data_IF_110443968841
#
_entry.id   IF_110443968841
#
_cell.length_a   1.000
_cell.length_b   1.000
_cell.length_c   1.000
_cell.angle_alpha   90.00
_cell.angle_beta   90.00
_cell.angle_gamma   90.00
#
_symmetry.space_group_name_H-M   'P 1'
#
loop_
_entity.id
_entity.type
_entity.pdbx_description
1 polymer ?
#
# COMPACT_ATOMS: atom_id res chain seq x y z
N UNK A 1 -12.72 19.45 -24.59
CA UNK A 1 -12.02 21.02 -24.06
C UNK A 1 -11.19 20.56 -22.95
N UNK A 2 -9.78 21.28 -23.15
CA UNK A 2 -8.42 21.02 -21.85
C UNK A 2 -8.99 20.83 -20.77
N UNK A 3 -8.23 20.00 -20.43
CA UNK A 3 -8.64 19.37 -18.62
C UNK A 3 -8.08 20.44 -17.68
N UNK A 4 -7.66 21.53 -18.15
CA UNK A 4 -6.82 23.17 -17.67
C UNK A 4 -8.05 24.05 -17.59
N UNK A 5 -8.71 23.85 -18.52
CA UNK A 5 -9.68 25.18 -18.64
C UNK A 5 -10.62 24.89 -17.60
N UNK A 6 -11.16 23.24 -17.66
CA UNK A 6 -12.24 23.11 -16.29
C UNK A 6 -11.62 23.18 -15.20
N UNK A 7 -10.33 22.98 -14.93
CA UNK A 7 -10.00 23.57 -13.29
C UNK A 7 -9.83 25.24 -13.05
N UNK A 8 -9.93 25.62 -14.59
CA UNK A 8 -9.84 27.08 -14.44
C UNK A 8 -11.57 27.54 -14.61
N UNK A 9 -12.23 27.17 -14.93
CA UNK A 9 -14.03 27.26 -14.79
C UNK A 9 -14.16 27.32 -13.54
N UNK A 10 -13.22 25.75 -12.78
CA UNK A 10 -14.17 25.63 -11.68
C UNK A 10 -13.69 26.61 -10.40
N UNK A 11 -12.62 26.80 -9.94
CA UNK A 11 -11.85 27.77 -9.58
C UNK A 11 -12.46 29.40 -9.93
N UNK A 12 -12.81 29.92 -10.69
CA UNK A 12 -13.68 30.60 -10.97
C UNK A 12 -14.85 30.88 -9.95
N UNK A 13 -15.50 29.90 -10.29
CA UNK A 13 -16.98 29.99 -9.61
C UNK A 13 -16.78 29.61 -8.14
N UNK A 14 -15.76 28.62 -7.84
CA UNK A 14 -15.52 28.89 -6.06
C UNK A 14 -15.47 30.46 -5.83
N UNK A 15 -14.09 31.31 -6.25
CA UNK A 15 -13.85 32.14 -6.23
C UNK A 15 -14.87 33.35 -5.55
N UNK A 16 -15.87 32.96 -7.31
CA UNK A 16 -17.21 33.93 -6.62
C UNK A 16 -17.77 33.39 -5.90
N UNK A 17 -18.27 32.16 -5.23
CA UNK A 17 -19.25 31.82 -4.29
C UNK A 17 -18.85 31.88 -3.14
N UNK A 18 -17.53 31.92 -2.84
CA UNK A 18 -17.09 32.07 -1.46
C UNK A 18 -16.41 33.26 -1.06
N UNK A 19 -17.28 34.19 -2.06
CA UNK A 19 -16.86 36.08 -1.92
C UNK A 19 -17.52 36.30 -0.90
N UNK A 20 -18.14 35.78 -0.06
CA UNK A 20 -18.88 36.80 0.91
C UNK A 20 -19.01 36.01 2.31
N UNK A 21 -18.62 34.75 2.78
CA UNK A 21 -18.69 33.97 3.42
C UNK A 21 -17.22 32.74 3.85
N UNK A 22 -16.71 32.96 2.85
CA UNK A 22 -15.16 32.50 3.20
C UNK A 22 -14.09 32.91 2.41
N UNK A 23 -14.19 34.11 3.28
CA UNK A 23 -12.86 34.97 2.38
C UNK A 23 -10.99 34.45 2.06
N UNK A 24 -10.96 33.41 3.26
CA UNK A 24 -9.74 32.51 3.12
C UNK A 24 -9.73 31.40 2.00
N UNK A 25 -10.96 31.10 1.68
CA UNK A 25 -11.25 30.43 0.69
C UNK A 25 -11.18 31.00 -0.71
N UNK A 26 -11.49 31.93 -0.73
CA UNK A 26 -11.75 33.11 -1.97
C UNK A 26 -9.93 33.35 -2.41
N UNK A 27 -9.71 33.41 -1.59
CA UNK A 27 -8.04 34.25 -1.57
C UNK A 27 -6.88 32.94 -2.24
N UNK A 28 -7.15 31.62 -1.64
CA UNK A 28 -6.60 30.68 -2.06
C UNK A 28 -6.98 30.31 -3.94
N UNK A 29 -8.44 30.53 -4.02
CA UNK A 29 -8.94 30.15 -5.08
C UNK A 29 -8.71 31.18 -6.15
N UNK A 30 -8.19 32.57 -5.57
CA UNK A 30 -8.21 33.17 -6.71
C UNK A 30 -6.84 33.30 -6.87
N UNK A 31 -5.63 32.98 -5.86
CA UNK A 31 -3.93 32.82 -5.92
C UNK A 31 -3.76 31.52 -6.84
N UNK A 32 -4.88 30.01 -6.80
CA UNK A 32 -4.63 29.55 -7.98
C UNK A 32 -4.58 30.20 -8.84
N UNK A 33 -5.95 30.02 -9.59
CA UNK A 33 -6.76 31.23 -10.66
C UNK A 33 -5.52 32.48 -11.55
N UNK A 34 -4.93 32.82 -10.67
CA UNK A 34 -3.72 34.00 -10.71
C UNK A 34 -3.00 32.92 -11.54
N UNK A 35 -2.22 31.99 -10.51
CA UNK A 35 -1.48 30.82 -11.58
C UNK A 35 -1.41 30.29 -12.16
N UNK A 36 -2.58 29.91 -12.74
CA UNK A 36 -2.83 29.12 -13.38
C UNK A 36 -3.30 29.46 -15.19
N UNK A 37 -3.86 31.11 -14.88
CA UNK A 37 -3.99 31.95 -16.25
C UNK A 37 -3.11 31.83 -17.20
N UNK A 38 -1.64 31.57 -16.78
CA UNK A 38 -0.40 32.71 -17.49
C UNK A 38 -0.01 31.44 -18.06
N UNK A 39 -0.17 30.49 -18.14
CA UNK A 39 1.12 29.31 -19.23
C UNK A 39 0.79 28.26 -18.54
N UNK A 40 0.90 27.15 -18.95
CA UNK A 40 0.81 25.38 -18.71
C UNK A 40 1.79 25.07 -18.23
N UNK A 41 2.99 25.87 -17.79
CA UNK A 41 3.98 25.81 -16.29
C UNK A 41 3.72 26.48 -15.10
N UNK A 42 2.43 26.39 -15.46
CA UNK A 42 1.60 26.69 -14.20
C UNK A 42 0.86 25.62 -13.40
N UNK A 43 0.56 24.98 -14.13
CA UNK A 43 -0.09 23.62 -13.36
C UNK A 43 0.67 22.97 -12.34
N UNK A 44 2.18 23.01 -12.87
CA UNK A 44 3.29 22.95 -11.63
C UNK A 44 3.35 23.88 -10.81
N UNK A 45 3.47 25.51 -11.18
CA UNK A 45 3.58 26.36 -10.05
C UNK A 45 2.42 26.26 -8.92
N UNK A 46 0.71 25.74 -9.67
CA UNK A 46 -0.69 26.20 -8.73
C UNK A 46 -0.44 24.37 -7.59
N UNK A 47 0.47 23.47 -8.10
CA UNK A 47 0.50 22.29 -7.42
C UNK A 47 1.91 22.19 -6.28
N UNK A 48 2.61 23.77 -6.97
CA UNK A 48 3.46 24.50 -6.20
C UNK A 48 3.21 25.20 -5.21
N UNK A 49 1.91 25.70 -5.12
CA UNK A 49 1.26 26.64 -4.43
C UNK A 49 0.72 25.41 -3.37
N UNK A 50 1.12 25.68 -2.00
CA UNK A 50 0.09 24.63 -1.28
C UNK A 50 -1.45 25.19 -1.05
N UNK A 51 -1.77 26.55 -1.79
CA UNK A 51 -3.20 26.64 -1.99
C UNK A 51 -4.48 25.02 -2.18
N UNK A 52 -4.21 24.87 -3.19
CA UNK A 52 -4.39 23.65 -3.61
C UNK A 52 -4.69 22.79 -2.77
N UNK A 53 -3.68 22.18 -1.79
CA UNK A 53 -3.64 21.57 -0.49
C UNK A 53 -4.71 22.22 0.29
N UNK A 54 -4.98 23.70 0.60
CA UNK A 54 -5.63 23.92 1.24
C UNK A 54 -6.97 24.03 0.94
N UNK A 55 -7.27 24.29 -0.52
CA UNK A 55 -8.57 23.76 -0.31
C UNK A 55 -9.56 22.56 -0.32
N UNK A 56 -8.77 21.44 -0.95
CA UNK A 56 -8.43 20.08 -1.04
C UNK A 56 -8.92 20.06 0.86
N UNK A 57 -8.24 20.39 1.74
CA UNK A 57 -8.57 20.37 3.06
C UNK A 57 -10.24 21.18 3.62
N UNK A 58 -10.26 22.38 2.76
CA UNK A 58 -11.37 23.04 3.44
C UNK A 58 -12.57 22.32 2.32
N UNK A 59 -12.39 21.24 1.82
CA UNK A 59 -13.33 20.81 1.37
C UNK A 59 -14.17 21.27 0.36
N UNK A 60 -13.54 22.86 -0.51
CA UNK A 60 -13.95 23.66 -1.05
C UNK A 60 -13.98 23.25 -2.82
N UNK A 61 -13.15 22.34 -3.01
CA UNK A 61 -13.13 21.60 -4.19
C UNK A 61 -14.09 20.54 -4.41
N UNK A 62 -14.86 20.59 -5.33
CA UNK A 62 -15.71 19.45 -5.60
C UNK A 62 -14.98 18.03 -5.95
N UNK A 63 -16.09 17.03 -5.36
CA UNK A 63 -15.31 15.60 -5.69
C UNK A 63 -14.91 15.35 -7.10
N UNK A 64 -16.02 16.02 -8.23
CA UNK A 64 -16.17 15.70 -9.27
C UNK A 64 -14.88 15.54 -9.82
N UNK A 65 -13.67 17.22 -9.48
CA UNK A 65 -12.57 17.19 -9.79
C UNK A 65 -11.29 16.22 -9.11
N UNK A 66 -11.56 15.54 -8.21
CA UNK A 66 -10.63 14.57 -8.26
C UNK A 66 -9.91 13.77 -9.17
N UNK A 67 -10.31 13.31 -10.30
CA UNK A 67 -9.35 12.61 -11.08
C UNK A 67 -9.07 13.67 -12.12
N UNK A 68 -9.15 15.02 -12.42
CA UNK A 68 -8.71 16.13 -13.04
C UNK A 68 -7.24 15.86 -12.10
N UNK A 69 -7.43 15.91 -10.78
CA UNK A 69 -6.31 16.53 -9.62
C UNK A 69 -5.38 15.60 -10.07
N UNK A 70 -5.63 14.50 -10.16
CA UNK A 70 -4.82 13.36 -10.15
C UNK A 70 -4.25 13.29 -11.90
N UNK A 71 -4.87 13.11 -12.30
CA UNK A 71 -4.01 13.63 -14.08
C UNK A 71 -3.25 14.80 -14.15
N UNK A 72 -3.50 15.49 -13.47
CA UNK A 72 -2.59 16.99 -13.64
C UNK A 72 -1.39 16.28 -12.84
N UNK A 73 -1.55 15.90 -11.14
CA UNK A 73 -0.49 15.49 -11.12
C UNK A 73 0.31 14.70 -11.37
N UNK A 74 -0.20 13.29 -12.64
CA UNK A 74 0.45 12.62 -13.25
C UNK A 74 1.25 13.09 -14.19
N UNK A 75 0.73 14.47 -14.20
CA UNK A 75 1.51 15.18 -15.65
C UNK A 75 2.96 15.77 -15.07
N UNK A 76 2.45 16.51 -14.24
CA UNK A 76 4.01 16.86 -13.52
C UNK A 76 4.99 16.17 -12.84
N UNK A 77 4.87 14.67 -12.74
CA UNK A 77 5.80 14.00 -11.82
C UNK A 77 7.39 13.99 -12.05
N UNK A 78 7.55 13.94 -13.64
CA UNK A 78 8.73 14.45 -13.87
C UNK A 78 9.52 15.86 -13.71
N UNK A 79 8.73 16.85 -12.80
CA UNK A 79 9.55 17.90 -12.75
C UNK A 79 10.09 17.90 -11.72
N UNK A 80 10.68 18.94 -11.29
CA UNK A 80 11.95 19.40 -10.10
C UNK A 80 10.93 18.60 -8.93
N UNK A 81 12.11 17.96 -7.48
CA UNK A 81 11.57 17.52 -6.46
C UNK A 81 10.97 18.24 -5.81
N UNK A 82 10.56 19.14 -5.30
CA UNK A 82 9.60 20.35 -4.80
C UNK A 82 8.20 19.54 -5.31
N UNK A 83 7.94 19.95 -6.33
CA UNK A 83 6.62 19.51 -6.94
C UNK A 83 6.52 17.56 -6.89
N UNK A 84 7.22 16.80 -7.05
CA UNK A 84 7.10 15.86 -6.48
C UNK A 84 7.05 15.45 -5.26
N UNK A 85 7.02 16.69 -3.90
CA UNK A 85 6.53 16.40 -2.77
C UNK A 85 5.69 16.81 -2.17
N UNK A 86 5.36 18.01 -3.00
CA UNK A 86 3.78 18.29 -3.27
C UNK A 86 2.47 17.66 -3.85
N UNK A 87 3.07 16.81 -5.23
CA UNK A 87 2.31 16.18 -5.05
C UNK A 87 2.09 14.61 -4.11
N UNK A 88 2.94 14.46 -3.27
CA UNK A 88 2.51 13.57 -2.44
C UNK A 88 1.96 14.13 -0.94
N UNK A 89 2.08 14.93 -0.72
CA UNK A 89 1.44 16.06 0.24
C UNK A 89 -0.04 16.39 -0.42
N UNK A 90 -0.17 16.80 -1.51
CA UNK A 90 -1.65 16.78 -2.35
C UNK A 90 -2.31 15.75 -2.11
N UNK A 91 -1.53 14.13 -2.74
CA UNK A 91 -2.64 12.96 -2.74
C UNK A 91 -2.53 12.59 -1.33
N UNK A 92 -2.14 12.98 -0.40
CA UNK A 92 -2.63 12.72 0.81
C UNK A 92 -3.49 13.15 1.27
N UNK A 93 -3.61 14.78 1.35
CA UNK A 93 -4.80 15.76 1.70
C UNK A 93 -5.76 14.96 0.74
N UNK A 94 -6.02 14.73 -0.28
CA UNK A 94 -7.16 14.25 -1.68
C UNK A 94 -7.42 13.20 -1.00
N UNK A 95 -6.56 12.28 -1.09
CA UNK A 95 -7.78 10.86 -0.28
C UNK A 95 -8.20 10.98 1.20
N UNK A 96 -7.63 11.72 2.20
CA UNK A 96 -8.12 11.81 3.33
C UNK A 96 -9.24 12.82 3.64
N UNK A 97 -9.76 13.59 2.48
CA UNK A 97 -9.98 14.71 2.95
C UNK A 97 -11.55 14.09 1.87
N UNK A 98 -11.42 13.30 0.68
CA UNK A 98 -12.47 12.78 0.41
C UNK A 98 -12.39 10.84 -0.05
N UNK A 99 -13.46 11.10 0.81
CA UNK A 99 -13.90 9.82 1.20
C UNK A 99 -14.43 8.80 -0.02
N UNK A 100 -15.11 9.63 -1.22
CA UNK A 100 -15.46 9.33 -2.41
C UNK A 100 -14.70 8.13 -3.05
N UNK A 101 -13.13 8.64 -3.12
CA UNK A 101 -12.06 7.73 -3.95
C UNK A 101 -12.19 6.96 -3.39
N UNK A 102 -12.53 6.01 -4.83
CA UNK A 102 -12.42 4.75 -4.44
C UNK A 102 -12.25 4.03 -6.06
N UNK A 103 -11.43 2.50 -6.50
CA UNK A 103 -11.91 1.95 -7.30
C UNK A 103 -10.74 2.84 -8.27
N UNK A 104 -10.59 2.81 -9.53
CA UNK A 104 -9.71 3.01 -10.76
C UNK A 104 -9.14 4.83 -10.14
N UNK A 105 -9.68 5.64 -9.95
CA UNK A 105 -9.44 6.71 -9.17
C UNK A 105 -8.01 6.71 -7.91
N UNK A 106 -8.98 6.10 -7.07
CA UNK A 106 -7.71 5.29 -6.10
C UNK A 106 -6.10 5.05 -6.48
N UNK A 107 -6.67 3.62 -7.16
CA UNK A 107 -5.48 3.10 -8.13
C UNK A 107 -4.39 3.60 -8.34
N UNK A 108 -5.00 4.95 -9.54
CA UNK A 108 -3.88 5.83 -10.32
C UNK A 108 -3.82 6.47 -8.87
N UNK A 109 -4.26 7.12 -8.26
CA UNK A 109 -3.70 8.18 -6.81
C UNK A 109 -2.59 7.31 -6.33
N UNK A 110 -2.18 6.02 -5.96
CA UNK A 110 -1.67 5.13 -5.04
C UNK A 110 -0.13 5.03 -6.00
N UNK A 111 -0.40 4.22 -7.66
CA UNK A 111 0.14 4.68 -8.84
C UNK A 111 1.75 5.47 -8.65
N UNK A 112 0.81 7.00 -8.36
CA UNK A 112 1.49 8.34 -8.39
C UNK A 112 2.61 8.07 -7.35
N UNK A 113 2.46 7.70 -6.18
CA UNK A 113 2.52 7.72 -4.93
C UNK A 113 3.97 6.32 -5.16
N UNK A 114 3.89 5.64 -5.52
CA UNK A 114 4.49 3.95 -6.22
C UNK A 114 5.81 4.90 -7.00
N UNK A 115 5.13 5.11 -8.46
CA UNK A 115 6.34 5.74 -9.09
C UNK A 115 7.49 6.96 -7.76
N UNK A 116 6.81 7.61 -6.93
CA UNK A 116 7.75 8.63 -6.78
C UNK A 116 8.68 7.76 -5.82
N UNK A 117 7.85 6.58 -4.87
CA UNK A 117 8.55 6.12 -4.19
C UNK A 117 10.43 5.21 -4.78
N UNK A 118 10.04 4.23 -5.74
CA UNK A 118 10.97 4.67 -6.66
C UNK A 118 12.06 5.83 -7.36
N UNK A 119 11.71 6.50 -6.90
CA UNK A 119 12.73 7.73 -7.42
C UNK A 119 14.15 7.45 -6.85
N UNK A 120 15.30 7.91 -7.27
CA UNK A 120 16.56 8.14 -6.72
C UNK A 120 17.38 8.95 -5.97
N UNK A 121 15.56 10.19 -5.53
CA UNK A 121 16.24 11.06 -4.82
C UNK A 121 15.96 10.72 -3.38
N UNK A 122 16.35 10.71 -2.51
CA UNK A 122 16.16 9.85 -1.17
C UNK A 122 15.05 10.72 -0.42
N UNK A 123 15.26 12.08 -0.40
CA UNK A 123 13.85 12.67 0.23
C UNK A 123 12.71 12.11 -0.28
N UNK A 124 12.51 12.11 -1.98
CA UNK A 124 11.55 11.91 -2.49
C UNK A 124 11.00 10.40 -2.32
N UNK A 125 11.98 9.64 -2.36
CA UNK A 125 11.62 8.32 -1.72
C UNK A 125 11.25 7.54 -0.81
N UNK A 126 11.69 8.31 0.50
CA UNK A 126 11.40 8.23 1.60
C UNK A 126 9.98 8.64 2.19
N UNK A 127 9.63 10.22 1.68
CA UNK A 127 8.31 10.93 2.07
C UNK A 127 7.06 10.40 1.01
N UNK A 128 7.80 9.57 -0.25
CA UNK A 128 6.88 8.84 -0.92
C UNK A 128 6.12 6.96 -0.09
N UNK A 129 7.38 6.66 0.43
CA UNK A 129 7.29 5.03 1.33
C UNK A 129 6.06 5.78 2.81
N UNK A 130 6.70 7.31 3.15
CA UNK A 130 5.98 7.43 4.68
C UNK A 130 4.12 7.85 4.11
N UNK A 131 3.96 8.39 2.88
CA UNK A 131 3.11 9.02 2.10
C UNK A 131 2.61 7.43 2.07
N UNK A 132 2.82 6.69 1.20
CA UNK A 132 2.44 5.26 0.88
C UNK A 132 1.57 4.70 2.14
N UNK A 133 2.44 4.14 3.27
CA UNK A 133 2.31 3.90 4.43
C UNK A 133 0.63 4.63 5.23
N UNK A 134 0.92 6.09 5.36
CA UNK A 134 -0.61 6.54 5.68
C UNK A 134 -1.73 6.35 4.51
N UNK A 135 -1.44 6.36 3.44
CA UNK A 135 -2.76 6.14 2.38
C UNK A 135 -2.72 4.45 2.50
N UNK A 136 -1.93 3.53 3.00
CA UNK A 136 -2.50 2.38 2.41
C UNK A 136 -3.63 2.02 4.24
N UNK A 137 -2.80 2.05 5.25
CA UNK A 137 -3.78 2.54 6.42
C UNK A 137 -5.04 3.12 6.15
N UNK A 138 -5.14 4.54 5.60
CA UNK A 138 -6.09 5.47 5.39
C UNK A 138 -7.22 4.38 4.41
N UNK A 139 -7.11 3.61 3.80
CA UNK A 139 -7.76 2.74 3.10
C UNK A 139 -8.35 1.63 3.58
N UNK A 140 -7.47 1.02 4.72
CA UNK A 140 -8.14 0.19 5.72
C UNK A 140 -8.91 0.98 6.69
N UNK A 141 -8.93 1.75 7.00
CA UNK A 141 -9.60 2.70 7.83
C UNK A 141 -11.26 2.89 7.11
N UNK A 142 -10.96 3.42 5.87
CA UNK A 142 -12.37 3.14 5.51
C UNK A 142 -13.20 2.26 5.67
N UNK A 143 -12.43 0.98 5.44
CA UNK A 143 -13.23 -0.55 5.78
C UNK A 143 -13.85 -0.44 7.39
N UNK A 144 -13.19 -0.28 7.96
CA UNK A 144 -13.47 0.36 9.49
C UNK A 144 -14.66 1.28 9.37
N UNK A 145 -14.58 2.56 8.90
CA UNK A 145 -15.89 3.73 9.04
C UNK A 145 -16.81 2.96 8.36
N UNK A 146 -16.73 2.45 7.18
CA UNK A 146 -17.73 1.67 5.92
C UNK A 146 -18.70 0.59 7.32
N UNK A 147 -18.10 -0.54 7.63
CA UNK A 147 -18.47 -1.34 8.73
C UNK A 147 -19.20 -0.73 9.89
N UNK A 148 -19.07 0.28 10.22
CA UNK A 148 -19.67 1.15 11.56
C UNK A 148 -20.99 1.87 11.08
N UNK A 149 -21.23 1.97 9.74
CA UNK A 149 -22.28 2.40 9.07
C UNK A 149 -22.92 1.51 8.86
N UNK A 150 -24.34 1.30 9.53
CA UNK A 150 -25.38 -0.22 9.29
C UNK A 150 -26.05 -0.16 7.92
N UNK A 151 -25.77 0.68 7.58
CA UNK A 151 -26.62 0.92 5.89
C UNK A 151 -25.83 0.89 5.25
N UNK A 152 -25.34 -0.65 4.87
CA UNK A 152 -25.48 -1.54 3.85
C UNK A 152 -26.27 -1.31 1.86
N UNK A 153 -26.25 -0.05 1.77
CA UNK A 153 -26.96 0.19 0.62
C UNK A 153 -26.45 -1.04 -0.29
N UNK A 154 -27.18 -1.57 -0.81
CA UNK A 154 -27.51 -2.81 -2.06
C UNK A 154 -26.58 -2.54 -3.29
N UNK A 155 -26.89 -0.77 -3.37
CA UNK A 155 -26.52 -0.87 -4.62
C UNK A 155 -25.42 -0.17 -5.01
N UNK A 156 -24.67 0.13 -3.68
CA UNK A 156 -22.74 0.39 -3.60
C UNK A 156 -22.29 -1.39 -3.92
N UNK A 157 -22.75 -2.00 -3.53
CA UNK A 157 -22.19 -3.47 -3.31
C UNK A 157 -21.47 -4.30 -4.85
N UNK A 158 -20.43 -4.37 -4.84
CA UNK A 158 -19.77 -4.88 -5.76
C UNK A 158 -19.54 -6.69 -5.81
N UNK A 159 -19.36 -7.14 -6.71
CA UNK A 159 -19.66 -8.53 -6.53
C UNK A 159 -18.02 -9.15 -6.72
N UNK A 160 -17.38 -9.59 -6.05
CA UNK A 160 -15.99 -10.02 -6.25
C UNK A 160 -15.98 -11.67 -5.81
N UNK A 161 -15.01 -12.08 -7.17
CA UNK A 161 -14.77 -13.64 -6.86
C UNK A 161 -13.30 -13.95 -6.21
N UNK A 162 -14.00 -14.86 -5.11
CA UNK A 162 -12.59 -14.82 -3.90
C UNK A 162 -11.65 -15.77 -4.87
N UNK A 163 -10.65 -16.19 -4.27
CA UNK A 163 -9.64 -16.95 -4.52
C UNK A 163 -9.62 -18.64 -4.39
N UNK A 164 -10.61 -18.87 -3.56
CA UNK A 164 -11.30 -20.22 -3.45
C UNK A 164 -12.57 -20.61 -4.34
N UNK A 165 -12.68 -19.16 -5.44
CA UNK A 165 -14.07 -19.35 -6.55
C UNK A 165 -15.26 -19.40 -5.71
N UNK A 166 -15.34 -18.82 -4.71
CA UNK A 166 -16.59 -18.24 -3.64
C UNK A 166 -17.21 -16.47 -4.45
N UNK A 167 -18.04 -16.04 -4.12
CA UNK A 167 -18.80 -14.80 -4.53
C UNK A 167 -18.98 -14.34 -3.67
N UNK A 168 -18.54 -12.86 -3.33
CA UNK A 168 -18.91 -12.11 -2.19
C UNK A 168 -19.14 -11.04 -2.28
N UNK A 169 -20.24 -10.08 -1.89
CA UNK A 169 -20.35 -8.73 -1.97
C UNK A 169 -20.05 -7.66 -1.31
N UNK A 170 -18.97 -6.81 -1.66
CA UNK A 170 -18.29 -6.13 -0.90
C UNK A 170 -18.79 -4.70 -1.15
N UNK A 171 -18.64 -3.79 0.06
CA UNK A 171 -18.53 -2.32 0.08
C UNK A 171 -17.45 -1.78 -0.74
N UNK A 172 -17.76 -0.33 -1.39
CA UNK A 172 -16.65 0.20 -1.78
C UNK A 172 -15.42 0.15 -1.25
N UNK A 173 -15.21 0.36 0.26
CA UNK A 173 -14.29 0.73 0.62
C UNK A 173 -13.53 -0.88 0.78
N UNK A 174 -14.16 -1.77 1.70
CA UNK A 174 -13.50 -3.17 1.27
C UNK A 174 -12.87 -3.55 0.12
N UNK A 175 -13.90 -3.18 -0.83
CA UNK A 175 -13.30 -3.60 -2.46
C UNK A 175 -12.10 -2.69 -2.42
N UNK A 176 -11.82 -1.91 -2.02
CA UNK A 176 -10.48 -1.29 -2.58
C UNK A 176 -9.46 -1.90 -1.81
N UNK A 177 -9.58 -1.86 0.23
CA UNK A 177 -8.61 -2.49 0.94
C UNK A 177 -8.42 -4.17 0.28
N UNK A 178 -9.00 -4.79 -0.33
CA UNK A 178 -9.20 -6.28 -0.70
C UNK A 178 -8.21 -5.77 -1.84
N UNK A 179 -8.30 -4.92 -2.51
CA UNK A 179 -7.84 -5.08 -4.06
C UNK A 179 -5.95 -4.47 -3.76
N UNK A 180 -6.28 -3.56 -3.16
CA UNK A 180 -4.60 -2.86 -2.65
C UNK A 180 -4.06 -4.10 -1.81
N UNK A 181 -4.41 -4.71 -1.00
CA UNK A 181 -3.74 -5.76 -0.30
C UNK A 181 -3.34 -7.15 -1.21
N UNK A 182 -4.45 -7.43 -2.00
CA UNK A 182 -3.85 -8.37 -3.35
C UNK A 182 -3.02 -7.85 -4.45
N UNK A 183 -3.02 -6.66 -4.58
CA UNK A 183 -1.87 -6.21 -5.35
C UNK A 183 -0.63 -6.49 -4.80
N UNK A 184 -0.71 -5.76 -3.31
CA UNK A 184 0.62 -6.16 -2.49
C UNK A 184 1.07 -7.12 -2.24
N UNK A 185 0.44 -8.53 -2.14
CA UNK A 185 0.95 -9.64 -2.66
C UNK A 185 1.05 -10.08 -3.65
N UNK A 186 0.63 -9.67 -4.70
CA UNK A 186 0.82 -10.33 -6.22
C UNK A 186 2.29 -9.62 -6.14
N UNK A 187 2.21 -8.24 -6.18
CA UNK A 187 3.62 -7.39 -6.54
C UNK A 187 5.11 -7.82 -6.00
N UNK A 188 4.76 -8.67 -4.62
CA UNK A 188 5.95 -9.11 -3.80
C UNK A 188 6.12 -10.37 -4.43
N UNK A 189 5.48 -11.14 -5.30
CA UNK A 189 5.46 -12.24 -6.06
C UNK A 189 6.09 -11.94 -7.29
N UNK A 190 6.29 -11.08 -7.76
CA UNK A 190 6.57 -10.84 -9.15
C UNK A 190 5.18 -11.09 -10.38
N UNK A 191 4.15 -10.97 -9.71
CA UNK A 191 3.08 -11.01 -10.31
C UNK A 191 2.20 -10.04 -11.05
N UNK A 192 1.44 -9.66 -11.92
CA UNK A 192 0.57 -8.94 -12.60
C UNK A 192 -0.79 -7.89 -11.51
N UNK A 193 -0.78 -6.86 -10.82
CA UNK A 193 -1.67 -6.72 -9.83
C UNK A 193 -2.92 -6.01 -10.97
N UNK A 194 -3.85 -6.20 -10.15
CA UNK A 194 -4.98 -6.38 -10.87
C UNK A 194 -5.73 -4.21 -10.67
N UNK A 195 -5.38 -3.68 -9.65
CA UNK A 195 -5.60 -2.36 -9.71
C UNK A 195 -4.48 -1.03 -9.63
N UNK A 196 -3.05 -1.84 -8.73
CA UNK A 196 -2.38 -0.92 -8.92
C UNK A 196 -1.79 -1.18 -10.13
N UNK A 197 -1.32 -0.57 -11.61
CA UNK A 197 -0.76 -0.63 -12.56
C UNK A 197 0.66 -0.28 -12.77
N UNK A 198 1.26 -0.98 -11.41
CA UNK A 198 2.61 -1.49 -11.32
C UNK A 198 2.95 -2.45 -12.04
N UNK A 199 4.68 -2.50 -12.57
CA UNK A 199 5.06 -3.04 -12.66
C UNK A 199 6.54 -4.01 -12.09
N UNK A 200 6.75 -3.01 -10.78
CA UNK A 200 7.44 -4.00 -10.18
C UNK A 200 7.35 -3.23 -8.79
N UNK A 201 7.85 -3.93 -7.54
CA UNK A 201 7.56 -3.54 -6.76
C UNK A 201 8.76 -4.04 -5.49
N UNK A 202 9.46 -3.48 -4.50
CA UNK A 202 10.25 -4.01 -4.30
C UNK A 202 9.98 -4.54 -3.13
N UNK A 203 10.56 -6.45 -3.19
CA UNK A 203 9.66 -7.65 -1.69
C UNK A 203 9.29 -6.77 -0.54
N UNK A 204 10.84 -6.19 -0.15
CA UNK A 204 11.03 -5.63 0.64
C UNK A 204 9.79 -4.73 1.23
N UNK A 205 9.77 -3.54 0.68
CA UNK A 205 9.00 -2.53 1.10
C UNK A 205 7.27 -3.12 1.15
N UNK A 206 7.01 -3.88 0.20
CA UNK A 206 5.78 -4.57 0.10
C UNK A 206 5.18 -5.25 1.09
N UNK A 207 6.11 -6.37 1.84
CA UNK A 207 5.91 -7.15 3.28
C UNK A 207 6.19 -6.06 4.43
N UNK A 208 7.04 -4.26 4.30
CA UNK A 208 6.40 -3.58 5.48
C UNK A 208 5.46 -3.05 5.20
N UNK A 209 4.95 -2.98 4.19
CA UNK A 209 3.45 -2.38 4.21
C UNK A 209 2.39 -3.31 4.64
N UNK A 210 2.18 -4.80 4.22
CA UNK A 210 1.59 -6.03 4.56
C UNK A 210 1.72 -6.02 6.15
N UNK A 211 2.72 -5.91 6.63
CA UNK A 211 3.69 -6.39 8.13
C UNK A 211 2.48 -4.74 8.63
N UNK A 212 3.08 -3.76 8.21
CA UNK A 212 2.13 -2.72 8.91
C UNK A 212 0.45 -2.32 8.93
N UNK A 213 0.14 -3.19 7.91
CA UNK A 213 -1.57 -3.68 7.69
C UNK A 213 -2.03 -4.02 9.08
N UNK A 214 -0.97 -5.73 8.96
CA UNK A 214 -1.33 -6.73 9.68
C UNK A 214 -1.12 -6.70 11.48
N UNK A 215 -0.13 -5.59 11.70
CA UNK A 215 -0.30 -5.10 13.02
C UNK A 215 -1.39 -4.15 13.05
N UNK A 216 -1.55 -3.25 12.59
CA UNK A 216 -2.83 -2.18 12.93
C UNK A 216 -4.24 -2.98 12.63
N UNK A 217 -4.04 -3.71 11.74
CA UNK A 217 -5.96 -4.15 11.47
C UNK A 217 -6.29 -5.51 11.61
N UNK A 218 -5.34 -6.46 12.44
CA UNK A 218 -5.66 -7.74 12.79
C UNK A 218 -7.13 -8.21 12.71
N UNK A 219 -8.15 -7.47 13.65
CA UNK A 219 -9.09 -7.74 14.12
C UNK A 219 -10.19 -7.09 12.83
N UNK A 220 -9.74 -6.57 12.14
CA UNK A 220 -10.46 -6.52 10.78
C UNK A 220 -10.43 -7.73 10.03
N UNK A 221 -8.95 -7.91 10.06
CA UNK A 221 -9.06 -9.64 9.28
C UNK A 221 -9.77 -10.26 9.55
N UNK A 222 -9.41 -10.42 10.73
CA UNK A 222 -10.18 -11.67 11.17
C UNK A 222 -11.69 -11.72 10.86
N UNK A 223 -12.91 -10.20 11.14
CA UNK A 223 -13.45 -10.33 10.56
C UNK A 223 -14.33 -10.38 9.16
N UNK A 224 -13.30 -10.10 8.12
CA UNK A 224 -13.60 -10.43 6.86
C UNK A 224 -12.97 -11.45 6.31
N UNK A 225 -13.93 -12.65 5.90
CA UNK A 225 -13.66 -13.70 5.62
C UNK A 225 -12.56 -13.41 4.10
N UNK A 226 -12.81 -12.45 3.13
CA UNK A 226 -12.29 -12.63 2.15
C UNK A 226 -10.79 -12.10 2.30
N UNK A 227 -10.23 -11.31 3.00
CA UNK A 227 -8.86 -10.91 3.67
C UNK A 227 -8.26 -11.89 4.26
N UNK A 228 -9.56 -12.89 5.36
CA UNK A 228 -8.26 -14.50 5.56
C UNK A 228 -8.15 -14.96 4.38
N UNK A 229 -8.84 -15.18 3.26
CA UNK A 229 -8.04 -15.77 2.59
C UNK A 229 -7.04 -15.45 1.19
N UNK A 230 -6.83 -13.81 1.22
CA UNK A 230 -5.31 -13.23 0.84
C UNK A 230 -4.04 -13.34 1.32
N UNK A 231 -4.95 -14.40 3.03
CA UNK A 231 -3.43 -14.72 4.11
C UNK A 231 -3.28 -15.72 3.75
N UNK A 232 -4.30 -16.72 3.42
CA UNK A 232 -3.96 -18.32 3.01
C UNK A 232 -3.86 -18.48 1.56
N UNK A 233 -3.78 -17.82 0.51
CA UNK A 233 -3.30 -18.04 -0.67
C UNK A 233 -2.94 -16.97 -1.20
N UNK A 234 -2.10 -15.84 -0.76
CA UNK A 234 -1.21 -15.33 -1.39
C UNK A 234 -0.23 -15.12 -0.55
N UNK A 235 -0.30 -14.87 0.84
CA UNK A 235 0.75 -14.21 1.89
C UNK A 235 1.23 -15.21 2.37
N UNK A 236 0.71 -16.36 2.85
CA UNK A 236 1.56 -17.53 3.14
C UNK A 236 2.34 -18.20 2.60
N UNK A 237 2.05 -18.52 0.87
CA UNK A 237 3.14 -18.94 0.19
C UNK A 237 3.97 -17.96 -0.31
N UNK A 238 4.11 -16.67 -0.10
CA UNK A 238 4.38 -15.34 0.02
C UNK A 238 5.82 -15.43 0.62
N UNK A 239 5.36 -15.72 1.43
CA UNK A 239 6.59 -15.62 3.26
C UNK A 239 7.60 -16.94 3.25
N UNK A 240 6.95 -18.06 3.03
CA UNK A 240 7.18 -19.37 3.20
C UNK A 240 8.36 -19.28 2.04
N UNK A 241 7.82 -18.95 0.44
CA UNK A 241 9.17 -19.10 0.00
C UNK A 241 10.17 -18.06 0.08
N UNK A 242 9.94 -16.70 0.44
CA UNK A 242 11.00 -15.71 0.43
C UNK A 242 11.35 -16.48 1.79
N UNK A 243 11.65 -17.43 2.57
CA UNK A 243 12.13 -18.12 3.78
C UNK A 243 12.75 -19.14 2.92
N UNK A 244 12.50 -19.62 2.57
CA UNK A 244 13.28 -21.43 1.90
C UNK A 244 13.95 -20.71 1.12
N UNK A 245 13.88 -19.83 0.18
CA UNK A 245 15.18 -19.26 -1.15
C UNK A 245 15.99 -18.76 -0.36
N UNK A 246 17.53 -18.68 -1.42
CA UNK A 246 18.72 -17.90 -1.17
C UNK A 246 18.53 -16.92 0.04
N UNK A 247 19.16 -16.89 1.30
CA UNK A 247 18.93 -15.94 2.45
C UNK A 247 19.47 -14.29 2.43
N UNK A 248 18.97 -13.64 2.24
CA UNK A 248 19.16 -12.12 2.09
C UNK A 248 18.57 -11.26 3.00
N UNK A 249 19.15 -11.19 3.97
CA UNK A 249 19.11 -10.58 5.95
C UNK A 249 17.77 -9.61 5.38
N UNK A 250 17.68 -8.68 5.29
CA UNK A 250 16.28 -7.79 4.91
C UNK A 250 15.05 -8.60 4.74
N UNK A 251 15.34 -8.93 3.51
CA UNK A 251 14.20 -9.83 2.94
C UNK A 251 14.00 -10.96 4.11
N UNK A 252 14.75 -11.84 4.97
CA UNK A 252 14.44 -12.71 5.80
C UNK A 252 13.64 -11.98 6.96
N UNK A 253 14.48 -11.31 7.95
CA UNK A 253 14.09 -10.49 8.54
C UNK A 253 12.83 -9.69 8.51
N UNK A 254 11.84 -9.36 7.49
CA UNK A 254 11.09 -8.80 7.18
C UNK A 254 9.66 -9.86 6.93
N UNK A 255 10.17 -11.20 6.24
CA UNK A 255 9.50 -12.53 5.91
C UNK A 255 9.33 -13.36 7.58
N UNK A 256 10.15 -13.05 8.29
CA UNK A 256 10.14 -13.38 9.70
C UNK A 256 9.35 -12.66 10.37
N UNK A 257 9.27 -11.16 10.39
CA UNK A 257 8.34 -10.55 11.20
C UNK A 257 7.08 -10.70 10.95
N UNK A 258 6.29 -10.82 9.81
CA UNK A 258 5.48 -11.38 9.19
C UNK A 258 5.04 -12.94 9.64
N UNK A 259 5.62 -13.81 9.34
CA UNK A 259 5.53 -15.13 10.06
C UNK A 259 4.88 -15.06 11.65
N UNK A 260 6.11 -14.24 12.05
CA UNK A 260 5.45 -13.94 13.70
C UNK A 260 3.86 -13.28 13.94
N UNK A 261 3.92 -12.75 13.15
CA UNK A 261 2.61 -11.97 13.43
C UNK A 261 1.23 -12.59 12.77
N UNK A 262 1.71 -13.55 12.32
CA UNK A 262 0.79 -14.53 11.55
C UNK A 262 0.29 -15.62 12.49
N UNK A 263 1.51 -16.25 13.03
CA UNK A 263 1.26 -17.18 14.07
C UNK A 263 1.06 -16.47 15.64
N UNK A 264 0.96 -15.36 15.93
CA UNK A 264 0.79 -14.70 17.15
C UNK A 264 -0.72 -14.36 17.11
N UNK A 265 -1.77 -14.03 15.64
CA UNK A 265 -2.95 -13.48 15.64
C UNK A 265 -3.35 -13.62 14.79
N UNK A 266 -2.98 -15.05 14.23
CA UNK A 266 -3.89 -15.93 13.47
C UNK A 266 -3.57 -17.21 13.28
N UNK A 267 -3.23 -17.57 14.20
CA UNK A 267 -2.80 -19.27 14.61
C UNK A 267 -4.09 -19.96 14.75
N UNK A 268 -5.50 -19.60 15.22
CA UNK A 268 -6.64 -20.13 15.01
C UNK A 268 -7.22 -20.17 14.08
N UNK A 269 -7.21 -19.45 13.23
CA UNK A 269 -7.52 -19.35 11.75
C UNK A 269 -6.46 -20.13 10.13
N UNK A 270 -5.34 -19.89 10.42
CA UNK A 270 -4.09 -20.59 9.75
C UNK A 270 -4.01 -21.32 10.08
N UNK A 271 -4.87 -22.90 11.34
CA UNK A 271 -3.82 -24.06 11.33
C UNK A 271 -3.06 -24.63 10.70
N UNK A 272 -2.99 -25.18 9.62
CA UNK A 272 -2.55 -25.41 8.44
C UNK A 272 -0.94 -25.26 8.13
N UNK A 273 -1.60 -23.63 7.70
CA UNK A 273 -0.33 -23.07 7.09
C UNK A 273 0.52 -22.65 8.92
N UNK A 274 0.36 -22.48 10.30
CA UNK A 274 0.76 -22.41 11.30
C UNK A 274 1.50 -23.33 11.38
N UNK A 275 1.32 -24.55 11.46
CA UNK A 275 2.02 -26.27 11.51
C UNK A 275 3.36 -25.56 10.53
N UNK A 276 3.09 -25.61 8.99
CA UNK A 276 4.07 -25.10 8.28
C UNK A 276 5.27 -24.23 8.41
N UNK A 277 4.56 -23.00 8.77
CA UNK A 277 5.58 -22.28 9.57
C UNK A 277 6.44 -22.62 10.61
N UNK A 278 5.61 -23.24 11.09
CA UNK A 278 6.30 -24.01 12.95
C UNK A 278 7.74 -25.30 12.34
N UNK A 279 6.92 -25.81 11.74
CA UNK A 279 7.96 -26.89 11.23
C UNK A 279 8.80 -26.17 10.13
N UNK A 280 9.18 -25.30 9.44
CA UNK A 280 10.09 -24.73 9.00
C UNK A 280 11.18 -23.70 10.09
N UNK A 281 10.69 -23.29 10.85
CA UNK A 281 11.33 -22.49 11.78
C UNK A 281 11.96 -23.97 12.80
N UNK A 282 11.70 -24.24 13.48
CA UNK A 282 12.11 -25.84 13.92
C UNK A 282 13.60 -26.53 13.02
N UNK A 283 13.27 -26.04 11.21
CA UNK A 283 14.09 -26.53 10.33
C UNK A 283 15.45 -25.91 10.14
N UNK A 284 15.29 -24.33 10.39
CA UNK A 284 15.72 -23.84 10.66
C UNK A 284 16.89 -23.41 12.10
N UNK A 285 16.49 -23.99 12.92
CA UNK A 285 16.66 -24.16 14.20
C UNK A 285 17.60 -25.17 14.22
N UNK A 286 17.17 -26.35 14.02
CA UNK A 286 17.64 -27.45 14.00
C UNK A 286 19.40 -27.73 12.79
N UNK A 287 19.43 -27.48 11.57
CA UNK A 287 20.25 -26.81 10.78
C UNK A 287 21.86 -27.40 11.27
N UNK A 288 22.15 -26.55 12.42
CA UNK A 288 23.93 -26.88 12.94
C UNK A 288 23.74 -28.22 13.72
N UNK A 289 22.66 -28.89 14.23
CA UNK A 289 22.94 -30.29 15.07
C UNK A 289 23.78 -31.37 14.04
N UNK A 290 23.54 -31.31 13.16
CA UNK A 290 23.91 -32.26 12.22
C UNK A 290 25.19 -31.81 11.90
N UNK A 291 26.15 -30.84 12.16
CA UNK A 291 27.05 -30.25 11.63
C UNK A 291 28.25 -30.92 13.03
N UNK A 292 27.43 -30.93 14.31
CA UNK A 292 28.72 -30.97 15.52
C UNK A 292 28.68 -33.02 15.88
N UNK A 293 27.95 -33.71 14.96
CA UNK A 293 27.98 -34.86 15.48
C UNK A 293 28.54 -36.13 14.16
N UNK A 294 29.39 -35.41 13.66
CA UNK A 294 29.92 -36.57 12.26
C UNK A 294 31.62 -36.75 12.97
N UNK A 295 32.64 -37.21 13.72
CA UNK A 295 33.79 -37.53 13.81
C UNK A 295 34.23 -37.82 12.31
N UNK A 296 35.60 -37.75 11.48
CA UNK A 296 35.75 -38.28 9.98
C UNK A 296 35.86 -39.61 9.82
N UNK A 297 35.15 -39.50 9.13
CA UNK A 297 35.29 -41.12 8.18
C UNK A 297 34.41 -41.16 6.88
N UNK A 298 35.54 -41.18 5.55
CA UNK A 298 35.52 -41.29 4.42
C UNK A 298 34.38 -41.71 3.48
N UNK A 299 34.78 -40.58 2.72
CA UNK A 299 34.58 -41.36 1.74
C UNK A 299 33.09 -41.23 0.87
N UNK A 300 33.35 -40.43 -0.65
CA UNK A 300 32.22 -40.42 -1.66
C UNK A 300 31.07 -40.32 -1.58
N UNK A 301 29.98 -39.12 -1.26
CA UNK A 301 29.14 -38.96 -2.61
C UNK A 301 29.12 -37.18 -3.10
N UNK A 302 28.93 -37.34 -4.24
CA UNK A 302 28.27 -36.01 -5.62
C UNK A 302 27.22 -35.87 -4.31
N UNK A 303 26.86 -34.68 -4.15
CA UNK A 303 25.87 -33.70 -4.74
C UNK A 303 25.28 -32.24 -3.60
N UNK A 304 25.58 -31.41 -4.56
CA UNK A 304 25.57 -29.85 -4.61
C UNK A 304 24.94 -29.51 -3.37
N UNK A 305 25.74 -28.42 -3.22
CA UNK A 305 25.76 -27.41 -1.98
C UNK A 305 25.10 -26.59 -1.45
N UNK A 306 23.86 -27.18 -0.80
CA UNK A 306 23.04 -26.33 0.06
C UNK A 306 24.28 -25.40 1.03
N UNK A 307 24.82 -24.40 0.90
CA UNK A 307 25.24 -23.82 1.45
C UNK A 307 24.53 -23.27 3.14
N UNK A 308 25.32 -23.83 3.94
CA UNK A 308 24.69 -23.91 5.38
C UNK A 308 24.11 -22.08 5.45
N UNK A 309 22.78 -22.53 6.17
CA UNK A 309 22.09 -21.18 6.45
C UNK A 309 22.54 -20.37 7.50
N UNK A 310 22.45 -19.09 7.44
CA UNK A 310 23.43 -18.12 8.02
C UNK A 310 23.20 -17.96 9.62
N UNK A 311 24.04 -18.03 10.22
CA UNK A 311 23.58 -18.19 11.85
C UNK A 311 22.53 -17.40 12.32
N UNK A 312 22.85 -16.02 11.58
CA UNK A 312 21.78 -15.59 11.97
C UNK A 312 20.57 -15.59 11.41
N UNK A 313 20.27 -16.72 10.87
CA UNK A 313 18.92 -17.26 10.41
C UNK A 313 17.98 -17.51 11.82
N UNK A 314 19.03 -18.12 12.22
CA UNK A 314 19.00 -19.52 13.85
C UNK A 314 18.84 -18.33 14.60
N UNK A 315 18.99 -17.24 14.69
CA UNK A 315 18.84 -16.02 16.41
C UNK A 315 17.04 -15.72 15.89
N UNK A 316 17.14 -15.39 14.70
CA UNK A 316 15.68 -14.62 14.05
C UNK A 316 14.66 -15.97 14.48
N UNK A 317 14.93 -16.79 13.95
CA UNK A 317 13.76 -18.39 14.09
C UNK A 317 13.32 -18.51 15.81
N UNK A 318 14.63 -18.36 16.74
CA UNK A 318 14.67 -18.67 18.27
C UNK A 318 13.79 -17.48 18.61
N UNK A 319 13.99 -16.17 17.84
CA UNK A 319 13.06 -14.99 18.35
C UNK A 319 11.99 -14.79 18.33
N UNK A 320 11.38 -16.09 17.07
CA UNK A 320 9.61 -16.07 16.91
C UNK A 320 9.29 -16.72 17.97
N UNK A 321 10.06 -18.04 18.14
CA UNK A 321 9.55 -19.21 18.79
C UNK A 321 9.69 -18.85 20.32
N UNK A 322 10.42 -17.95 20.65
CA UNK A 322 10.26 -17.26 22.34
C UNK A 322 9.18 -16.28 22.45
N UNK A 323 8.64 -15.23 21.42
CA UNK A 323 7.51 -14.64 21.89
C UNK A 323 6.20 -15.02 21.39
#
# INVERSE_FOLDING_TARGET
MSSLAFLVTELQSLASETRRKHPDVREAAEKSLAILRASPEQATASLASGSLQRLIALKAVPQSAAPLIVGTMSDCMSQGVDIQLRILQTLLSLITNFPSVHGELLGDALLLCFRLQESRIAVVSSTAAATLRQLVMFVVDKVVDEDRREDSRPELLSEKVLPNGTHISLGPSALDAYAVFEDLCLLANAEKPNLLKLEFLRKTFALELIESVLTNYHDLFRKHPELLLLLQHHLCPLVLKALSDRPNFPLTLRSTRVVFLLLKQFSGELKTESEVFLMLLIKIIGADTEMGSTPAQSTESFHLPHGSRPQWMRVLAMEIMRG
#
